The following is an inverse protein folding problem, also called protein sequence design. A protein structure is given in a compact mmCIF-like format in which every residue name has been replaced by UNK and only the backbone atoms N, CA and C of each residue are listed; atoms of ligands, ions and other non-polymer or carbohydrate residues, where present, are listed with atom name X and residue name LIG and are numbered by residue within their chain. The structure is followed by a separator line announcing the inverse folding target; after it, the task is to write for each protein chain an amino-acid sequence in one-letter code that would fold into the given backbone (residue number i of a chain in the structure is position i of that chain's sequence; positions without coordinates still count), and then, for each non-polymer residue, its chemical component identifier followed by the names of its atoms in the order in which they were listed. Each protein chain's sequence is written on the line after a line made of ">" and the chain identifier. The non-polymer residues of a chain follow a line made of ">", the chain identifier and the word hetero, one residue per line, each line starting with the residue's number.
data_IF_541535378715
#
_entry.id   IF_541535378715
#
_cell.length_a   1.000
_cell.length_b   1.000
_cell.length_c   1.000
_cell.angle_alpha   90.00
_cell.angle_beta   90.00
_cell.angle_gamma   90.00
#
_symmetry.space_group_name_H-M   'P 1'
#
loop_
_entity.id
_entity.type
_entity.pdbx_description
1 polymer ?
#
# COMPACT_ATOMS: atom_id res chain seq x y z
N UNK A 1 -10.62 -6.61 -43.61
CA UNK A 1 -8.77 -6.79 -43.05
C UNK A 1 -9.35 -7.00 -41.32
N UNK A 2 -8.55 -7.89 -41.02
CA UNK A 2 -8.55 -7.72 -39.29
C UNK A 2 -8.26 -6.05 -38.93
N UNK A 3 -8.97 -5.40 -37.76
CA UNK A 3 -8.52 -4.06 -37.23
C UNK A 3 -7.30 -4.76 -36.57
N UNK A 4 -6.13 -3.90 -36.84
CA UNK A 4 -4.75 -3.93 -36.46
C UNK A 4 -4.48 -3.51 -35.02
N UNK A 5 -4.83 -3.98 -34.01
CA UNK A 5 -4.28 -3.22 -32.35
C UNK A 5 -3.05 -2.64 -32.63
N UNK A 6 -2.85 -1.39 -32.14
CA UNK A 6 -1.55 -0.19 -31.59
C UNK A 6 -0.59 -1.42 -30.76
N UNK A 7 0.66 -1.15 -30.75
CA UNK A 7 1.20 -1.78 -29.66
C UNK A 7 1.30 -1.75 -28.22
N UNK A 8 1.16 -2.48 -27.32
CA UNK A 8 0.99 -2.01 -26.11
C UNK A 8 1.85 -0.74 -25.46
N UNK A 9 1.45 0.07 -24.44
CA UNK A 9 2.21 0.81 -24.40
C UNK A 9 2.44 0.11 -22.56
N UNK A 10 2.10 -1.46 -22.17
CA UNK A 10 2.43 -1.32 -21.52
C UNK A 10 3.48 -3.00 -21.32
N UNK A 11 4.41 -3.09 -22.42
CA UNK A 11 4.83 -4.30 -22.65
C UNK A 11 5.35 -5.35 -21.82
N UNK A 12 5.55 -4.88 -20.69
CA UNK A 12 5.81 -6.19 -19.28
C UNK A 12 4.89 -6.13 -18.53
N UNK A 13 3.74 -5.71 -18.75
CA UNK A 13 2.76 -6.21 -17.87
C UNK A 13 2.06 -7.23 -18.52
N UNK A 14 1.53 -7.99 -17.62
CA UNK A 14 0.68 -9.75 -17.49
C UNK A 14 -0.07 -9.63 -16.86
N UNK A 15 -0.85 -10.76 -16.50
CA UNK A 15 -1.26 -11.20 -15.64
C UNK A 15 -0.74 -10.88 -14.28
N UNK A 16 -1.07 -10.37 -13.36
CA UNK A 16 -0.62 -10.00 -11.86
C UNK A 16 -0.12 -11.40 -11.38
N UNK A 17 0.80 -11.40 -10.40
CA UNK A 17 1.33 -12.62 -9.87
C UNK A 17 -0.30 -13.13 -8.70
N UNK A 18 -0.88 -12.04 -8.18
CA UNK A 18 -1.93 -12.00 -7.00
C UNK A 18 -3.14 -12.34 -8.07
N UNK A 19 -3.48 -12.50 -9.34
CA UNK A 19 -4.50 -12.98 -10.05
C UNK A 19 -3.70 -14.84 -10.14
N UNK A 20 -2.65 -14.67 -10.51
CA UNK A 20 -2.09 -16.51 -10.61
C UNK A 20 -2.29 -17.22 -9.53
N UNK A 21 -1.50 -16.72 -8.50
CA UNK A 21 -1.90 -17.07 -7.36
C UNK A 21 -3.34 -17.33 -6.50
N UNK A 22 -4.11 -16.84 -7.16
CA UNK A 22 -5.70 -16.70 -6.56
C UNK A 22 -6.09 -17.59 -7.24
N UNK A 23 -6.28 -17.72 -8.93
CA UNK A 23 -6.96 -18.66 -9.22
C UNK A 23 -6.23 -20.01 -8.51
N UNK A 24 -4.89 -20.13 -9.01
CA UNK A 24 -4.52 -21.63 -8.87
C UNK A 24 -4.86 -21.77 -6.91
N UNK A 25 -5.06 -21.17 -6.35
CA UNK A 25 -5.52 -21.37 -4.64
C UNK A 25 -6.50 -21.79 -4.81
N UNK A 26 -7.16 -21.39 -5.83
CA UNK A 26 -9.08 -21.82 -5.88
C UNK A 26 -9.07 -23.27 -6.74
N UNK A 27 -8.52 -23.32 -7.89
CA UNK A 27 -8.22 -24.80 -8.25
C UNK A 27 -7.97 -25.51 -7.94
N UNK A 28 -6.78 -25.09 -6.46
CA UNK A 28 -6.45 -26.57 -5.62
C UNK A 28 -6.96 -26.68 -4.19
N UNK A 29 -8.38 -25.72 -3.85
CA UNK A 29 -8.42 -25.68 -2.67
C UNK A 29 -7.56 -25.58 -1.36
N UNK A 30 -6.63 -24.40 -1.62
CA UNK A 30 -5.71 -24.08 -0.82
C UNK A 30 -6.30 -22.93 0.19
N UNK A 31 -5.29 -22.87 1.03
CA UNK A 31 -5.69 -22.05 2.20
C UNK A 31 -4.76 -20.56 1.74
N UNK A 32 -5.54 -19.79 1.35
CA UNK A 32 -5.27 -18.24 0.35
C UNK A 32 -4.70 -17.18 1.54
N UNK A 33 -3.44 -17.07 1.95
CA UNK A 33 -2.69 -16.34 2.64
C UNK A 33 -1.56 -15.33 1.43
N UNK A 34 -1.81 -15.77 0.01
CA UNK A 34 -1.26 -14.85 -0.89
C UNK A 34 -1.87 -13.07 -1.29
N UNK A 35 -3.30 -12.88 -1.10
CA UNK A 35 -4.29 -11.78 -1.20
C UNK A 35 -3.93 -11.39 0.02
N UNK A 36 -3.41 -10.09 -0.15
CA UNK A 36 -3.55 -8.96 0.79
C UNK A 36 -4.59 -7.88 1.31
N UNK A 37 -5.60 -8.86 1.54
CA UNK A 37 -6.80 -8.37 2.03
C UNK A 37 -7.37 -8.97 3.37
N UNK A 38 -8.34 -8.38 4.01
CA UNK A 38 -8.81 -9.34 5.39
C UNK A 38 -10.04 -10.22 5.33
N UNK A 39 -10.00 -11.32 5.64
CA UNK A 39 -11.17 -12.25 5.54
C UNK A 39 -12.15 -12.12 6.56
N UNK A 40 -11.36 -11.60 7.66
CA UNK A 40 -13.04 -10.87 8.62
C UNK A 40 -13.84 -10.00 7.93
N UNK A 41 -14.92 -10.00 8.70
CA UNK A 41 -16.18 -8.70 8.28
C UNK A 41 -15.99 -7.37 8.24
N UNK A 42 -16.36 -6.19 7.82
CA UNK A 42 -16.38 -4.89 7.84
C UNK A 42 -17.14 -4.85 9.54
N UNK A 43 -16.61 -3.75 10.08
CA UNK A 43 -17.29 -2.96 10.89
C UNK A 43 -18.80 -3.03 10.72
N UNK A 44 -19.67 -3.90 11.62
CA UNK A 44 -20.88 -3.84 11.70
C UNK A 44 -21.43 -2.16 11.60
N UNK A 45 -20.95 -1.25 11.91
CA UNK A 45 -21.21 0.32 12.22
C UNK A 45 -21.37 0.50 10.91
N UNK A 46 -19.75 0.43 10.68
CA UNK A 46 -19.48 0.84 8.88
C UNK A 46 -20.94 0.60 7.78
N UNK A 47 -21.19 -0.59 8.08
CA UNK A 47 -22.15 -1.62 7.57
C UNK A 47 -23.14 -0.49 7.18
N UNK A 48 -24.04 -0.16 8.39
CA UNK A 48 -25.21 0.79 8.76
C UNK A 48 -25.01 1.95 8.56
N UNK A 49 -24.37 2.31 8.60
CA UNK A 49 -23.69 3.87 8.32
C UNK A 49 -23.98 4.25 6.67
N UNK A 50 -23.30 3.03 5.91
CA UNK A 50 -23.62 3.37 4.28
C UNK A 50 -24.69 3.09 4.02
N UNK A 51 -25.69 2.32 4.98
CA UNK A 51 -27.63 1.85 4.40
C UNK A 51 -27.69 3.27 4.66
N UNK A 52 -27.82 3.77 5.80
CA UNK A 52 -28.19 5.09 6.57
C UNK A 52 -27.86 5.76 5.27
N UNK A 53 -26.66 5.95 4.83
CA UNK A 53 -26.41 6.89 3.88
C UNK A 53 -27.08 7.22 2.22
N UNK A 54 -27.21 6.18 1.88
CA UNK A 54 -28.21 5.82 0.82
C UNK A 54 -29.41 5.84 0.95
N UNK A 55 -29.91 5.37 2.61
CA UNK A 55 -31.57 5.98 2.12
C UNK A 55 -32.00 7.38 2.84
N UNK A 56 -30.71 8.14 3.15
CA UNK A 56 -31.02 9.73 3.66
C UNK A 56 -30.43 10.34 2.07
N UNK A 57 -30.37 9.99 1.02
CA UNK A 57 -30.75 10.62 -0.53
C UNK A 57 -29.03 10.78 -0.87
N UNK A 58 -28.18 10.41 -0.46
CA UNK A 58 -26.48 10.79 -0.64
C UNK A 58 -26.13 9.86 -2.30
N UNK A 59 -26.92 9.47 -2.87
CA UNK A 59 -26.70 8.80 -3.84
C UNK A 59 -26.26 9.69 -5.25
N UNK A 60 -26.37 10.98 -5.26
CA UNK A 60 -25.61 11.88 -6.42
C UNK A 60 -24.46 11.92 -6.56
N UNK A 61 -23.66 12.15 -7.25
CA UNK A 61 -21.90 13.03 -7.21
C UNK A 61 -21.75 13.98 -6.07
N UNK A 62 -20.41 13.07 -5.40
CA UNK A 62 -20.19 14.16 -4.69
C UNK A 62 -19.07 15.20 -5.21
N UNK A 63 -18.77 16.00 -4.75
CA UNK A 63 -17.93 17.36 -5.16
C UNK A 63 -17.05 16.22 -6.02
N UNK A 64 -16.21 16.67 -6.96
CA UNK A 64 -14.96 16.29 -7.11
C UNK A 64 -13.95 16.16 -6.09
N UNK A 65 -13.67 16.85 -5.43
CA UNK A 65 -12.60 16.77 -4.16
C UNK A 65 -13.12 15.70 -3.14
N UNK A 66 -14.22 15.25 -3.36
CA UNK A 66 -14.68 14.43 -2.15
C UNK A 66 -16.10 15.28 -1.34
N UNK A 67 -16.71 14.67 -0.46
CA UNK A 67 -17.93 15.22 0.49
C UNK A 67 -17.03 15.92 1.16
N UNK A 68 -17.40 17.10 1.29
CA UNK A 68 -17.30 17.76 2.76
C UNK A 68 -17.20 17.16 3.92
N UNK A 69 -18.00 16.41 4.51
CA UNK A 69 -17.68 16.00 6.02
C UNK A 69 -16.95 15.34 5.63
N UNK A 70 -16.69 14.07 4.57
CA UNK A 70 -15.07 13.29 4.86
C UNK A 70 -13.90 13.90 5.00
N UNK A 71 -13.97 15.27 4.00
CA UNK A 71 -12.56 16.10 4.09
C UNK A 71 -12.51 16.33 5.11
N UNK A 72 -13.29 17.13 6.27
CA UNK A 72 -13.41 17.47 7.31
C UNK A 72 -13.03 16.33 8.39
N UNK A 73 -13.85 15.49 8.35
CA UNK A 73 -13.13 14.12 9.10
C UNK A 73 -11.76 14.21 8.57
N UNK A 74 -11.22 13.61 7.86
CA UNK A 74 -10.09 13.38 7.70
C UNK A 74 -8.96 14.23 8.17
N UNK A 75 -9.41 15.79 8.01
CA UNK A 75 -8.69 16.93 8.59
C UNK A 75 -8.25 16.37 10.34
N UNK A 76 -9.57 16.69 10.88
CA UNK A 76 -9.73 16.28 12.03
C UNK A 76 -8.63 15.18 12.54
N UNK A 77 -8.75 13.40 11.97
CA UNK A 77 -7.56 12.55 12.17
C UNK A 77 -6.65 13.11 11.93
N UNK A 78 -5.79 13.78 10.96
CA UNK A 78 -4.61 13.90 10.51
C UNK A 78 -4.23 14.77 11.81
N UNK A 79 -4.92 16.24 12.39
CA UNK A 79 -4.29 16.89 13.31
C UNK A 79 -4.42 15.76 14.69
N UNK A 80 -5.34 14.64 14.56
CA UNK A 80 -5.33 13.76 16.00
C UNK A 80 -4.18 13.10 16.32
N UNK A 81 -3.98 12.51 14.84
CA UNK A 81 -2.49 11.30 14.44
C UNK A 81 -1.48 12.10 14.42
N UNK A 82 -1.18 13.25 14.07
CA UNK A 82 0.28 13.83 13.20
C UNK A 82 0.82 14.82 13.89
N UNK A 83 -0.16 15.60 14.40
CA UNK A 83 -0.51 16.89 15.12
C UNK A 83 -0.37 17.76 13.66
N UNK A 84 -0.50 17.59 12.80
CA UNK A 84 -0.72 18.80 11.47
C UNK A 84 -2.17 19.26 10.80
N UNK A 85 -1.83 20.33 11.05
CA UNK A 85 -2.96 20.84 10.58
C UNK A 85 -2.98 20.76 8.84
N UNK A 86 -4.34 20.49 8.33
CA UNK A 86 -4.75 20.22 6.90
C UNK A 86 -5.73 21.34 6.47
N UNK A 87 -5.98 22.21 5.46
CA UNK A 87 -6.77 22.70 4.85
C UNK A 87 -7.86 21.31 4.33
N UNK A 88 -8.89 20.82 4.52
CA UNK A 88 -9.83 20.33 3.77
C UNK A 88 -10.56 20.64 2.59
N UNK A 89 -10.02 21.69 2.08
CA UNK A 89 -10.97 22.50 1.02
C UNK A 89 -9.52 22.65 0.04
N UNK A 90 -8.55 22.97 0.49
CA UNK A 90 -7.70 22.82 -0.56
C UNK A 90 -6.34 22.09 -0.60
N UNK A 91 -6.16 21.31 0.25
CA UNK A 91 -5.04 20.14 0.65
C UNK A 91 -6.11 18.49 0.05
N UNK A 92 -7.06 18.48 0.42
CA UNK A 92 -7.35 16.78 0.53
C UNK A 92 -8.49 16.45 -0.18
N UNK A 93 -8.22 15.18 -1.32
CA UNK A 93 -8.61 15.13 -1.97
C UNK A 93 -9.27 13.55 -2.03
N UNK A 94 -10.64 13.35 -1.86
CA UNK A 94 -10.94 11.66 -1.95
C UNK A 94 -10.88 11.28 -3.26
N UNK A 95 -10.26 9.82 -3.26
CA UNK A 95 -10.04 9.21 -4.46
C UNK A 95 -10.61 7.82 -4.47
N UNK A 96 -10.59 7.02 -5.53
CA UNK A 96 -10.71 5.70 -5.82
C UNK A 96 -10.26 4.70 -5.42
N UNK A 97 -9.60 4.88 -4.31
CA UNK A 97 -8.61 4.08 -3.33
C UNK A 97 -6.91 4.52 -3.43
N UNK A 98 -6.09 4.10 -2.76
CA UNK A 98 -4.70 4.56 -2.89
C UNK A 98 -3.71 4.42 -4.82
N UNK A 99 -4.22 3.41 -4.84
CA UNK A 99 -4.30 3.17 -6.72
C UNK A 99 -4.28 4.13 -7.58
N UNK A 100 -5.58 5.10 -7.70
CA UNK A 100 -6.01 6.26 -7.89
C UNK A 100 -5.13 7.33 -7.67
N UNK A 101 -5.50 7.18 -6.66
CA UNK A 101 -3.92 8.61 -5.79
C UNK A 101 -2.87 8.54 -6.22
N UNK A 102 -1.85 7.36 -6.46
CA UNK A 102 -0.67 7.74 -6.92
C UNK A 102 -0.77 7.72 -8.27
N UNK A 103 -1.38 7.40 -9.18
CA UNK A 103 -1.89 7.34 -10.20
C UNK A 103 -2.05 9.16 -10.78
N UNK A 104 -2.91 9.46 -10.29
CA UNK A 104 -3.02 10.79 -10.18
C UNK A 104 -1.85 11.76 -9.97
N UNK A 105 -1.43 11.19 -9.30
CA UNK A 105 0.26 12.18 -8.48
C UNK A 105 1.39 11.95 -9.35
N UNK A 106 1.58 10.92 -10.40
CA UNK A 106 2.81 10.54 -10.82
C UNK A 106 1.95 11.49 -12.51
N UNK A 107 0.66 10.98 -12.49
CA UNK A 107 0.43 12.07 -13.65
C UNK A 107 -0.12 13.34 -13.98
N UNK A 108 0.28 13.97 -12.44
CA UNK A 108 -0.23 15.40 -12.21
C UNK A 108 1.20 16.26 -12.65
N UNK A 109 2.54 15.60 -12.11
CA UNK A 109 3.63 16.22 -12.16
C UNK A 109 4.80 15.76 -12.70
N UNK A 110 4.44 14.17 -13.34
CA UNK A 110 5.57 13.35 -14.14
C UNK A 110 5.62 13.83 -15.67
N UNK A 111 6.60 13.90 -15.99
CA UNK A 111 6.28 14.59 -17.69
C UNK A 111 7.39 13.39 -18.63
N UNK A 112 7.14 13.16 -19.84
CA UNK A 112 7.94 11.77 -20.45
C UNK A 112 9.09 12.85 -20.43
N UNK A 113 9.90 11.11 -19.98
CA UNK A 113 11.28 11.56 -20.55
C UNK A 113 12.00 11.94 -18.77
N UNK A 114 11.41 11.96 -17.79
CA UNK A 114 11.72 12.58 -16.32
C UNK A 114 11.75 11.13 -15.45
N UNK A 115 12.66 11.26 -14.72
CA UNK A 115 12.99 10.10 -13.97
C UNK A 115 11.45 9.89 -12.04
N UNK A 116 11.97 8.92 -12.13
CA UNK A 116 11.05 8.49 -10.79
C UNK A 116 11.80 7.37 -9.97
N UNK A 117 12.67 7.53 -9.19
CA UNK A 117 12.64 6.80 -7.78
C UNK A 117 12.01 6.02 -7.28
N UNK A 118 12.02 4.71 -7.41
CA UNK A 118 10.99 3.42 -6.60
C UNK A 118 12.27 2.78 -5.51
N UNK A 119 11.84 2.68 -4.43
CA UNK A 119 12.46 2.04 -3.89
C UNK A 119 11.94 0.14 -3.82
N UNK A 120 12.89 -0.47 -4.26
CA UNK A 120 12.38 -2.19 -4.67
C UNK A 120 12.86 -3.13 -2.91
N UNK A 121 11.90 -3.67 -3.00
CA UNK A 121 10.96 -4.12 -3.59
C UNK A 121 9.47 -3.14 -3.11
N UNK A 122 9.08 -3.02 -4.46
CA UNK A 122 7.98 -2.31 -4.81
C UNK A 122 6.47 -2.58 -5.40
N UNK A 123 5.45 -2.24 -4.40
CA UNK A 123 4.03 -2.29 -4.90
C UNK A 123 4.01 -2.29 -6.57
N UNK A 124 2.90 -3.13 -7.13
CA UNK A 124 3.16 -3.46 -8.47
C UNK A 124 2.65 -2.30 -9.37
N UNK A 125 1.38 -1.42 -8.68
CA UNK A 125 1.24 -0.19 -9.89
C UNK A 125 1.67 0.67 -9.59
N UNK A 126 3.00 0.91 -8.99
CA UNK A 126 3.77 2.28 -9.13
C UNK A 126 4.91 2.37 -10.73
N UNK A 127 5.53 1.46 -11.16
CA UNK A 127 5.95 0.93 -12.97
C UNK A 127 5.20 1.20 -13.73
N UNK A 128 3.68 0.36 -13.69
CA UNK A 128 2.81 1.19 -15.06
C UNK A 128 2.55 2.34 -14.79
N UNK A 129 2.36 3.08 -13.89
CA UNK A 129 1.62 4.54 -13.59
C UNK A 129 2.74 5.03 -14.04
N UNK A 130 4.19 5.06 -13.96
CA UNK A 130 5.18 6.08 -14.69
C UNK A 130 5.87 5.64 -15.74
N UNK A 131 5.12 4.49 -16.65
CA UNK A 131 5.50 4.26 -17.62
C UNK A 131 4.28 4.69 -18.91
N UNK A 132 3.02 4.72 -17.93
CA UNK A 132 2.25 5.43 -18.89
C UNK A 132 2.13 6.68 -18.93
N UNK A 133 3.33 7.73 -17.98
CA UNK A 133 3.17 8.83 -18.13
C UNK A 133 4.41 9.36 -18.86
N UNK A 134 5.03 8.27 -19.63
CA UNK A 134 6.11 8.11 -20.42
C UNK A 134 7.54 8.58 -19.50
N UNK A 135 7.53 8.23 -18.52
CA UNK A 135 8.67 8.15 -17.58
C UNK A 135 9.34 7.04 -17.25
N UNK A 136 10.75 7.61 -16.94
CA UNK A 136 11.09 6.24 -16.03
C UNK A 136 11.42 5.76 -14.69
N UNK A 137 10.83 4.77 -14.50
CA UNK A 137 11.28 4.04 -12.86
C UNK A 137 13.08 3.96 -12.89
N UNK A 138 13.35 4.71 -11.82
CA UNK A 138 15.10 4.31 -11.13
C UNK A 138 14.96 3.38 -10.23
N UNK A 139 15.22 2.15 -10.14
CA UNK A 139 15.00 1.41 -9.01
C UNK A 139 15.78 1.16 -8.15
N UNK A 140 15.86 1.59 -6.83
CA UNK A 140 17.02 1.80 -5.96
C UNK A 140 16.36 0.54 -4.77
N UNK A 141 17.17 -0.97 -5.05
CA UNK A 141 16.69 -1.82 -3.77
C UNK A 141 17.50 -1.82 -2.49
N UNK A 142 16.47 -2.11 -1.64
CA UNK A 142 16.43 -1.72 -0.17
C UNK A 142 17.45 -2.96 0.50
N UNK A 143 17.82 -2.95 1.21
CA UNK A 143 19.14 -3.93 1.97
C UNK A 143 17.97 -5.20 1.98
N UNK A 144 18.96 -6.21 1.29
CA UNK A 144 18.31 -7.73 0.92
C UNK A 144 17.71 -8.36 2.39
N UNK A 145 18.37 -8.29 3.39
CA UNK A 145 18.17 -8.70 4.97
C UNK A 145 17.22 -7.85 5.46
N UNK A 146 17.16 -6.45 5.76
CA UNK A 146 16.24 -6.03 6.63
C UNK A 146 15.58 -5.01 6.14
N UNK A 147 15.44 -4.65 5.00
CA UNK A 147 14.41 -3.68 3.69
C UNK A 147 15.19 -2.34 4.24
N UNK A 148 16.51 -1.85 5.24
CA UNK A 148 16.48 -0.94 5.54
C UNK A 148 16.51 0.41 3.82
N UNK A 149 16.67 1.15 4.01
CA UNK A 149 17.02 2.66 2.83
C UNK A 149 18.35 2.49 3.01
N UNK A 150 19.33 2.45 1.85
CA UNK A 150 20.69 2.71 1.68
C UNK A 150 20.42 3.91 1.24
N UNK A 151 20.56 5.00 1.88
CA UNK A 151 20.32 6.76 1.54
C UNK A 151 21.29 7.25 0.67
N UNK A 152 22.46 6.36 0.56
CA UNK A 152 23.86 7.12 -0.44
C UNK A 152 23.52 6.14 -1.76
N UNK A 153 22.75 5.27 -1.75
CA UNK A 153 22.26 4.48 -3.08
C UNK A 153 21.14 5.50 -3.87
N UNK A 154 20.29 6.02 -2.92
CA UNK A 154 19.77 6.81 -3.29
C UNK A 154 20.05 7.84 -3.49
N UNK A 155 20.84 8.57 -3.10
CA UNK A 155 22.03 10.19 -3.68
C UNK A 155 21.95 10.10 -4.41
N UNK A 156 22.78 8.82 -4.97
CA UNK A 156 23.72 8.30 -6.46
C UNK A 156 22.63 8.12 -7.45
N UNK A 157 21.68 7.76 -7.20
CA UNK A 157 20.88 7.91 -8.41
C UNK A 157 19.67 8.96 -8.49
N UNK A 158 20.00 9.95 -7.67
CA UNK A 158 19.48 11.16 -7.95
C UNK A 158 19.91 11.94 -9.22
N UNK A 159 19.63 12.35 -10.72
CA UNK A 159 19.74 13.11 -11.87
C UNK A 159 18.97 14.27 -12.01
N UNK A 160 19.40 15.23 -12.76
CA UNK A 160 18.95 16.25 -13.30
C UNK A 160 17.56 16.14 -13.89
N UNK A 161 17.48 15.11 -13.93
CA UNK A 161 15.92 14.41 -14.60
C UNK A 161 15.15 13.68 -13.15
N UNK A 162 15.20 13.63 -12.32
CA UNK A 162 15.07 13.31 -11.51
C UNK A 162 13.23 13.85 -10.73
N UNK A 163 12.20 13.57 -11.71
CA UNK A 163 11.09 14.33 -10.88
C UNK A 163 10.11 13.84 -9.41
N UNK A 164 10.30 12.52 -9.19
CA UNK A 164 9.84 11.89 -8.27
C UNK A 164 10.54 10.88 -7.94
N UNK A 165 9.82 11.25 -6.20
CA UNK A 165 10.65 10.15 -5.38
C UNK A 165 9.47 9.40 -4.49
N UNK A 166 9.29 7.71 -4.54
CA UNK A 166 8.42 6.76 -4.18
C UNK A 166 8.78 6.58 -2.75
N UNK A 167 7.95 6.47 -1.41
CA UNK A 167 8.04 5.80 -0.24
C UNK A 167 6.82 5.41 -0.10
N UNK A 168 7.21 4.13 0.47
CA UNK A 168 5.97 3.14 1.23
C UNK A 168 6.03 2.77 2.53
N UNK A 169 5.64 3.56 3.47
CA UNK A 169 5.74 2.76 4.95
C UNK A 169 4.63 3.14 5.81
N UNK A 170 4.07 1.87 6.79
CA UNK A 170 4.69 1.16 6.40
C UNK A 170 4.70 0.01 5.09
N UNK A 171 5.25 -0.42 4.95
CA UNK A 171 6.02 -1.31 3.71
C UNK A 171 5.55 -2.34 3.38
N UNK A 172 4.55 -2.59 1.97
CA UNK A 172 4.31 -3.72 1.16
C UNK A 172 5.18 -4.51 0.13
N UNK A 173 6.29 -5.38 0.40
CA UNK A 173 5.79 -6.51 0.80
C UNK A 173 6.48 -6.82 2.33
N UNK A 174 7.76 -5.54 2.30
CA UNK A 174 8.16 -6.70 3.96
C UNK A 174 7.81 -6.07 5.44
N UNK A 175 6.71 -5.12 5.44
CA UNK A 175 6.60 -4.72 6.67
C UNK A 175 7.83 -3.53 7.65
N UNK A 176 8.63 -3.07 7.06
CA UNK A 176 9.77 -2.48 7.48
C UNK A 176 8.82 -0.77 7.36
N UNK A 177 9.44 -0.59 8.28
CA UNK A 177 9.27 1.08 8.19
C UNK A 177 10.31 2.11 8.55
N UNK A 178 9.63 3.32 7.61
CA UNK A 178 10.76 4.37 7.57
C UNK A 178 11.00 4.93 9.23
N UNK A 179 11.95 5.16 9.68
CA UNK A 179 12.39 5.87 11.06
C UNK A 179 12.55 7.38 11.19
N UNK A 180 12.85 8.04 12.29
CA UNK A 180 12.68 9.46 11.97
C UNK A 180 13.91 10.24 11.76
N UNK A 181 15.03 9.10 12.14
CA UNK A 181 16.35 8.91 11.02
C UNK A 181 16.33 8.77 9.43
N UNK A 182 15.53 8.06 9.06
CA UNK A 182 15.20 7.75 7.92
C UNK A 182 14.48 9.43 7.04
N UNK A 183 13.25 10.01 7.50
CA UNK A 183 12.91 10.72 7.56
C UNK A 183 14.02 12.05 7.32
N UNK A 184 15.12 12.25 8.35
CA UNK A 184 15.66 13.13 8.44
C UNK A 184 16.56 13.51 6.97
N UNK A 185 17.11 12.02 6.75
CA UNK A 185 17.67 11.95 5.91
C UNK A 185 17.12 12.18 4.27
N UNK A 186 15.87 11.63 4.62
CA UNK A 186 15.14 12.18 3.09
C UNK A 186 14.64 13.97 2.97
N UNK A 187 14.83 14.13 3.99
CA UNK A 187 14.36 15.55 4.62
C UNK A 187 15.90 16.51 3.62
N UNK A 188 16.76 16.04 3.94
CA UNK A 188 18.50 16.13 3.42
C UNK A 188 17.99 16.37 2.25
N UNK A 189 18.09 15.11 1.65
CA UNK A 189 18.15 14.47 0.13
C UNK A 189 17.50 15.36 -0.76
N UNK A 190 16.49 15.58 -0.12
CA UNK A 190 15.10 16.63 -1.08
C UNK A 190 15.66 17.82 -0.95
N UNK A 191 16.37 18.41 0.36
CA UNK A 191 16.76 20.27 0.20
C UNK A 191 17.01 20.90 -0.80
N UNK A 192 17.05 21.80 -1.48
CA UNK A 192 17.62 22.33 -2.48
C UNK A 192 17.36 21.90 -3.96
N UNK A 193 16.42 20.58 -3.48
CA UNK A 193 15.56 19.95 -4.80
C UNK A 193 14.49 20.67 -5.48
N UNK A 194 14.19 20.05 -6.98
CA UNK A 194 12.74 20.18 -7.37
C UNK A 194 11.92 18.59 -7.18
N UNK A 195 12.57 17.92 -6.67
CA UNK A 195 12.22 16.22 -6.70
C UNK A 195 10.82 16.43 -5.47
N UNK A 196 9.49 16.04 -6.06
CA UNK A 196 8.32 15.91 -5.31
C UNK A 196 8.58 14.24 -4.57
N UNK A 197 7.64 14.02 -3.89
CA UNK A 197 7.53 12.89 -3.16
C UNK A 197 6.16 12.47 -3.25
N UNK A 198 5.79 11.23 -3.78
CA UNK A 198 4.71 10.58 -3.20
C UNK A 198 5.30 9.46 -1.80
N UNK A 199 4.08 9.60 -0.69
CA UNK A 199 4.18 8.78 0.14
C UNK A 199 2.90 7.72 0.11
N UNK A 200 3.39 6.38 0.28
CA UNK A 200 2.29 5.60 0.20
C UNK A 200 1.78 4.96 1.84
N UNK A 201 0.98 5.57 2.70
CA UNK A 201 0.77 5.29 3.74
C UNK A 201 -0.33 4.62 4.20
N UNK A 202 -0.56 3.52 3.28
CA UNK A 202 -2.55 3.14 3.57
C UNK A 202 -2.09 1.99 4.37
N UNK A 203 -1.12 1.57 5.27
CA UNK A 203 -1.07 1.29 6.43
C UNK A 203 -0.44 1.73 7.67
N UNK A 204 -0.67 2.87 7.56
CA UNK A 204 -0.44 3.91 8.62
C UNK A 204 -0.57 4.05 9.93
N UNK A 205 -1.80 3.27 10.24
CA UNK A 205 -2.37 2.37 11.69
C UNK A 205 -1.85 1.42 12.24
N UNK A 206 -1.06 0.36 10.70
CA UNK A 206 -1.02 -1.36 11.06
C UNK A 206 0.07 -1.05 11.72
N UNK A 207 0.80 -0.74 12.90
CA UNK A 207 2.43 -0.45 13.57
C UNK A 207 2.28 -1.67 14.56
N UNK A 208 3.37 -1.94 15.40
CA UNK A 208 3.60 -2.99 15.99
C UNK A 208 4.75 -2.21 17.24
N UNK A 209 4.81 -3.52 18.35
CA UNK A 209 5.97 -2.91 18.81
C UNK A 209 6.08 -0.92 19.49
N UNK A 210 5.29 -0.77 19.69
CA UNK A 210 5.21 0.50 20.10
C UNK A 210 5.43 1.21 19.46
N UNK A 211 6.11 1.32 18.21
CA UNK A 211 6.82 2.04 17.08
C UNK A 211 5.75 3.43 16.78
N UNK A 212 6.12 4.01 16.12
CA UNK A 212 5.70 5.28 15.97
C UNK A 212 5.47 5.11 14.08
N UNK A 213 4.54 5.69 13.78
CA UNK A 213 4.21 5.77 11.92
C UNK A 213 4.64 7.33 11.70
N UNK A 214 6.00 7.07 11.19
CA UNK A 214 6.49 8.48 10.78
C UNK A 214 6.09 8.99 9.70
N UNK A 215 4.88 10.03 9.84
CA UNK A 215 4.05 10.30 8.82
C UNK A 215 4.72 11.00 7.75
N UNK A 216 4.97 11.66 6.46
CA UNK A 216 5.42 12.64 5.99
C UNK A 216 4.19 14.02 6.27
N UNK A 217 3.57 14.05 7.13
CA UNK A 217 2.34 15.15 7.57
C UNK A 217 3.30 15.88 8.98
N UNK A 218 4.23 14.71 9.72
CA UNK A 218 4.88 15.41 10.72
C UNK A 218 5.87 16.05 10.09
N UNK A 219 6.30 16.40 8.64
CA UNK A 219 7.47 16.80 8.74
C UNK A 219 7.37 18.14 7.63
N UNK A 220 7.47 18.99 8.24
CA UNK A 220 6.54 19.94 7.43
C UNK A 220 7.71 20.72 6.32
N UNK A 221 9.19 20.42 5.67
CA UNK A 221 9.70 20.02 4.59
C UNK A 221 9.63 19.64 3.59
N UNK A 222 9.14 17.82 4.25
CA UNK A 222 8.79 17.28 3.08
C UNK A 222 7.20 17.19 2.70
N UNK A 223 6.72 17.51 3.91
CA UNK A 223 4.94 17.72 3.27
C UNK A 223 4.61 19.26 2.32
N UNK A 224 5.42 20.35 2.15
CA UNK A 224 5.44 21.15 0.84
C UNK A 224 5.24 20.43 -0.30
N UNK A 225 5.83 19.17 -0.50
CA UNK A 225 6.53 18.84 -1.75
C UNK A 225 5.81 17.79 -1.79
N UNK A 226 4.70 17.22 -0.85
CA UNK A 226 4.85 15.49 -1.20
C UNK A 226 2.97 15.63 -1.41
N UNK A 227 2.61 14.14 -1.75
CA UNK A 227 1.48 13.87 -2.03
C UNK A 227 1.46 12.51 -1.08
N UNK A 228 0.86 12.95 0.08
CA UNK A 228 0.36 12.08 0.92
C UNK A 228 -0.77 11.02 0.71
N UNK A 229 -0.73 9.83 1.03
CA UNK A 229 -1.97 8.59 0.11
C UNK A 229 -1.79 7.71 1.43
N UNK A 230 -3.03 7.54 1.83
CA UNK A 230 -3.75 6.37 2.59
C UNK A 230 -5.38 6.19 1.91
N UNK A 231 -6.18 5.01 2.76
CA UNK A 231 -6.68 4.30 2.06
C UNK A 231 -7.81 3.66 2.89
N UNK A 232 -9.02 3.89 3.31
CA UNK A 232 -9.79 3.29 4.58
C UNK A 232 -10.15 1.98 4.27
N UNK A 233 -9.99 1.03 2.87
CA UNK A 233 -10.49 -0.08 2.51
C UNK A 233 -9.18 -1.09 3.65
N UNK A 234 -8.06 -0.27 3.70
CA UNK A 234 -7.03 -1.50 5.05
C UNK A 234 -6.97 -0.88 6.59
N UNK A 235 -7.89 0.51 6.50
CA UNK A 235 -8.36 0.96 8.33
C UNK A 235 -9.69 0.52 8.61
N UNK A 236 -10.00 -0.23 7.56
CA UNK A 236 -11.85 -0.39 8.15
C UNK A 236 -12.45 -1.74 7.12
N UNK A 237 -11.23 -2.95 6.99
CA UNK A 237 -11.11 -3.81 6.22
C UNK A 237 -12.34 -4.58 4.69
N UNK A 238 -12.39 -2.95 4.45
CA UNK A 238 -13.05 -2.98 3.50
C UNK A 238 -12.74 -2.84 2.28
N UNK A 239 -11.32 -3.29 1.20
CA UNK A 239 -10.68 -3.07 0.81
C UNK A 239 -11.53 -3.13 -0.73
N UNK A 240 -12.53 -4.04 -1.32
CA UNK A 240 -13.45 -3.80 -2.26
C UNK A 240 -14.39 -2.47 -2.14
N UNK A 241 -14.26 -1.77 -1.22
CA UNK A 241 -15.30 -0.59 -1.75
C UNK A 241 -14.62 0.93 -2.32
N UNK A 242 -13.12 0.42 -2.59
CA UNK A 242 -11.85 1.62 -2.91
C UNK A 242 -12.07 2.94 -2.77
N UNK A 243 -12.57 3.54 -1.34
CA UNK A 243 -12.22 4.60 -1.07
C UNK A 243 -10.73 4.97 -0.58
N UNK A 244 -10.21 6.03 -0.75
CA UNK A 244 -9.02 6.64 -0.46
C UNK A 244 -8.67 7.97 -0.31
N UNK A 245 -7.94 8.47 -0.19
CA UNK A 245 -7.69 10.19 -0.31
C UNK A 245 -6.13 10.24 -0.44
N UNK A 246 -5.65 11.43 -1.20
CA UNK A 246 -4.22 12.56 -1.15
C UNK A 246 -4.61 13.16 -0.35
N UNK A 247 -3.78 13.62 0.53
CA UNK A 247 -3.07 15.05 0.96
C UNK A 247 -1.99 15.59 0.30
N UNK A 248 -2.16 17.02 -0.23
CA UNK A 248 -0.40 17.15 -0.68
C UNK A 248 -1.24 18.88 -0.59
N UNK A 249 -0.15 19.54 -0.72
CA UNK A 249 -0.44 21.59 -0.36
C UNK A 249 -0.87 22.03 -1.73
N UNK A 250 -1.84 23.27 -2.18
CA UNK A 250 -2.85 23.41 -2.78
C UNK A 250 -2.37 23.87 -4.17
N UNK A 251 -0.80 24.02 -4.29
CA UNK A 251 -0.66 24.27 -5.64
C UNK A 251 -0.37 22.45 -6.24
N UNK A 252 -0.19 21.43 -5.35
CA UNK A 252 0.29 20.21 -5.82
C UNK A 252 -1.40 19.28 -5.95
N UNK A 253 -2.05 19.69 -4.99
CA UNK A 253 -3.65 19.24 -5.02
C UNK A 253 -4.10 20.04 -6.39
N UNK A 254 -4.17 21.06 -6.68
CA UNK A 254 -4.53 21.97 -8.12
C UNK A 254 -4.25 20.92 -9.35
N UNK A 255 -3.04 20.66 -9.30
CA UNK A 255 -2.51 19.83 -10.22
C UNK A 255 -3.20 18.64 -10.52
N UNK A 256 -3.25 17.63 -9.10
CA UNK A 256 -3.86 16.32 -9.13
C UNK A 256 -5.14 16.37 -9.68
N UNK A 257 -5.83 17.56 -9.04
CA UNK A 257 -7.22 17.66 -9.69
C UNK A 257 -7.57 17.37 -10.81
N UNK A 258 -7.05 18.08 -11.30
CA UNK A 258 -7.33 17.94 -12.98
C UNK A 258 -6.98 16.71 -13.59
N UNK A 259 -6.18 15.99 -12.97
CA UNK A 259 -5.58 14.50 -13.52
C UNK A 259 -6.93 13.79 -12.62
N UNK A 260 -7.53 13.90 -12.00
CA UNK A 260 -8.73 13.00 -10.98
C UNK A 260 -10.13 13.63 -11.35
N UNK A 261 -9.93 14.50 -11.50
CA UNK A 261 -11.71 15.57 -12.73
C UNK A 261 -11.93 14.39 -13.65
N UNK A 262 -10.97 13.93 -14.41
CA UNK A 262 -11.10 13.72 -15.99
C UNK A 262 -10.78 11.83 -15.86
N UNK A 263 -9.97 11.22 -14.90
CA UNK A 263 -10.12 9.90 -14.72
C UNK A 263 -10.70 8.82 -13.97
N UNK A 264 -11.49 9.78 -12.70
CA UNK A 264 -12.88 9.72 -12.16
C UNK A 264 -13.43 9.99 -11.78
N UNK A 265 -13.31 11.16 -11.76
CA UNK A 265 -14.42 12.70 -11.36
C UNK A 265 -14.72 12.45 -10.44
N UNK A 266 -15.26 11.40 -9.42
CA UNK A 266 -15.42 11.74 -7.79
C UNK A 266 -15.94 9.85 -7.48
N UNK A 267 -15.52 9.43 -6.33
CA UNK A 267 -15.98 8.04 -5.83
C UNK A 267 -17.10 8.28 -4.72
N UNK A 268 -17.66 6.37 -5.07
CA UNK A 268 -18.94 6.73 -4.28
C UNK A 268 -19.24 7.04 -3.02
N UNK A 269 -20.51 8.04 -3.16
CA UNK A 269 -20.71 9.05 -1.97
C UNK A 269 -21.50 8.46 -1.18
N UNK A 270 -22.01 7.50 -1.23
CA UNK A 270 -22.57 6.95 0.15
C UNK A 270 -21.41 6.57 1.25
N UNK A 271 -20.47 5.79 0.31
CA UNK A 271 -19.29 5.25 1.31
C UNK A 271 -18.47 6.51 1.92
N UNK A 272 -18.36 7.47 1.25
CA UNK A 272 -17.58 9.20 2.28
C UNK A 272 -18.62 9.17 2.97
N UNK A 273 -19.48 9.17 3.31
CA UNK A 273 -20.74 9.80 4.13
C UNK A 273 -20.50 8.88 5.93
N UNK A 274 -20.45 7.25 5.12
CA UNK A 274 -20.33 6.46 6.45
C UNK A 274 -18.72 6.35 6.89
N UNK A 275 -17.61 6.87 5.95
CA UNK A 275 -16.21 7.03 6.72
C UNK A 275 -15.83 7.98 7.33
N UNK A 276 -16.95 9.27 6.89
CA UNK A 276 -17.21 10.58 7.67
C UNK A 276 -17.85 9.78 9.03
N UNK A 277 -18.47 9.57 9.37
CA UNK A 277 -19.44 9.05 10.38
C UNK A 277 -18.20 8.13 11.13
N UNK A 278 -17.76 7.39 10.86
CA UNK A 278 -16.85 6.30 11.48
C UNK A 278 -15.60 7.32 12.15
N UNK A 279 -14.70 7.95 11.10
CA UNK A 279 -13.70 8.88 12.05
C UNK A 279 -14.23 9.50 13.18
N UNK A 280 -15.23 10.66 13.08
CA UNK A 280 -16.08 11.08 13.83
C UNK A 280 -16.20 10.56 15.26
N UNK A 281 -17.03 9.57 15.11
CA UNK A 281 -18.01 9.14 16.07
C UNK A 281 -17.41 7.95 17.19
N UNK A 282 -16.12 6.99 16.27
CA UNK A 282 -15.25 5.82 16.33
C UNK A 282 -13.78 5.90 15.82
N UNK A 283 -13.58 7.31 16.78
CA UNK A 283 -12.08 8.00 16.32
C UNK A 283 -10.81 6.57 16.94
N UNK A 284 -11.18 5.29 18.20
CA UNK A 284 -10.40 4.83 18.86
C UNK A 284 -10.78 3.70 17.75
N UNK A 285 -11.01 3.26 17.19
CA UNK A 285 -10.77 2.10 16.02
C UNK A 285 -9.32 2.39 15.32
N UNK A 286 -9.36 3.97 14.39
CA UNK A 286 -8.00 3.70 14.02
C UNK A 286 -6.87 3.67 14.96
N UNK A 287 -6.76 3.78 16.42
CA UNK A 287 -6.04 4.09 17.56
C UNK A 287 -5.36 2.28 17.98
N UNK A 288 -6.76 1.45 18.03
CA UNK A 288 -6.53 0.37 18.47
C UNK A 288 -6.45 -0.77 17.02
N UNK A 289 -6.10 -0.20 16.15
CA UNK A 289 -5.54 -1.50 15.34
C UNK A 289 -4.64 -1.65 15.27
N UNK A 290 -3.41 -1.16 15.28
CA UNK A 290 -2.25 -1.75 15.57
C UNK A 290 -2.02 -2.77 16.72
N UNK A 291 -2.93 -2.45 18.07
CA UNK A 291 -3.04 -3.95 18.81
C UNK A 291 -3.69 -4.78 18.50
N UNK A 292 -4.76 -4.58 17.43
CA UNK A 292 -5.41 -5.90 16.81
C UNK A 292 -4.60 -6.52 15.76
N UNK A 293 -4.10 -5.83 15.15
CA UNK A 293 -3.32 -6.64 14.04
C UNK A 293 -1.64 -6.91 14.93
N UNK A 294 -1.10 -6.85 15.78
CA UNK A 294 -0.33 -7.15 16.51
C UNK A 294 -0.32 -8.54 17.18
N UNK A 295 -1.61 -8.52 18.12
CA UNK A 295 -2.18 -9.75 18.45
C UNK A 295 -1.90 -10.73 17.31
N UNK A 296 -2.71 -10.87 16.27
CA UNK A 296 -2.88 -11.63 15.13
C UNK A 296 -1.30 -12.09 14.69
N UNK A 297 -0.81 -11.08 14.07
CA UNK A 297 1.06 -11.08 13.68
C UNK A 297 1.44 -12.43 14.87
N UNK A 298 1.63 -11.76 16.18
CA UNK A 298 2.36 -12.66 17.23
C UNK A 298 2.08 -14.17 17.30
N UNK A 299 0.39 -14.19 17.23
CA UNK A 299 0.19 -15.31 17.22
C UNK A 299 0.52 -16.36 16.00
N UNK A 300 0.44 -15.54 14.62
CA UNK A 300 0.52 -16.40 13.57
C UNK A 300 2.38 -16.70 13.46
N UNK A 301 3.00 -15.29 13.89
CA UNK A 301 4.51 -15.53 13.79
C UNK A 301 5.03 -16.89 14.68
N UNK A 302 4.57 -16.95 16.00
CA UNK A 302 4.80 -17.90 16.82
C UNK A 302 4.38 -19.43 16.31
N UNK A 303 3.26 -19.74 15.81
CA UNK A 303 3.12 -20.83 15.08
C UNK A 303 4.09 -21.04 14.00
N UNK A 304 4.62 -19.93 13.64
CA UNK A 304 5.49 -20.27 11.93
C UNK A 304 6.64 -21.15 12.71
N UNK A 305 7.23 -20.21 13.62
CA UNK A 305 8.45 -20.74 14.74
C UNK A 305 8.49 -22.46 14.38
N UNK A 306 7.13 -22.94 14.33
CA UNK A 306 7.08 -24.51 14.67
C UNK A 306 7.47 -25.22 13.70
N UNK A 307 7.40 -24.30 12.57
CA UNK A 307 7.84 -24.89 10.71
C UNK A 307 9.07 -25.14 10.35
N UNK A 308 9.06 -24.80 9.34
CA UNK A 308 10.58 -25.12 8.97
C UNK A 308 10.60 -23.57 7.97
N UNK A 309 9.92 -22.84 8.23
CA UNK A 309 9.82 -21.59 7.39
C UNK A 309 10.40 -20.54 8.80
N UNK A 310 11.35 -19.60 8.48
CA UNK A 310 11.50 -18.78 9.24
C UNK A 310 10.99 -17.55 9.23
N UNK A 311 10.12 -17.03 10.13
CA UNK A 311 9.43 -15.74 9.86
C UNK A 311 10.68 -14.59 9.95
N UNK A 312 10.64 -13.22 8.94
CA UNK A 312 11.12 -12.14 9.40
C UNK A 312 10.79 -11.10 10.23
N UNK A 313 11.17 -10.39 10.69
CA UNK A 313 10.67 -8.92 11.61
C UNK A 313 9.53 -8.09 10.90
N UNK A 314 8.26 -8.43 11.52
CA UNK A 314 7.42 -7.70 11.00
C UNK A 314 7.46 -6.19 11.67
N UNK A 315 7.52 -5.12 11.62
CA UNK A 315 7.12 -3.75 12.15
C UNK A 315 5.73 -2.90 12.15
N UNK A 316 5.46 -3.26 11.18
CA UNK A 316 4.21 -2.96 10.68
C UNK A 316 3.19 -3.53 9.27
N UNK A 317 2.23 -2.82 8.61
CA UNK A 317 1.37 -3.79 8.19
C UNK A 317 0.97 -5.37 8.30
N UNK A 318 0.39 -5.63 7.46
CA UNK A 318 -0.07 -7.15 7.47
C UNK A 318 0.62 -8.25 6.45
N UNK A 319 1.83 -8.03 6.22
CA UNK A 319 2.77 -9.11 5.54
C UNK A 319 3.56 -9.49 6.54
N UNK A 320 3.70 -11.02 6.48
CA UNK A 320 4.61 -12.12 7.27
C UNK A 320 5.56 -12.63 5.73
N UNK A 321 6.78 -11.69 5.81
CA UNK A 321 7.85 -12.44 4.80
C UNK A 321 8.21 -13.85 5.90
N UNK A 322 8.68 -14.65 4.68
CA UNK A 322 9.07 -16.03 5.38
C UNK A 322 10.36 -16.48 4.21
N UNK A 323 11.75 -16.70 5.31
CA UNK A 323 12.59 -17.70 4.47
C UNK A 323 12.21 -19.10 4.36
N UNK A 324 12.32 -19.23 3.28
CA UNK A 324 12.39 -20.65 2.94
C UNK A 324 13.48 -21.68 2.66
N UNK A 325 14.55 -21.08 3.36
CA UNK A 325 15.47 -22.26 2.57
C UNK A 325 15.89 -23.31 2.71
N UNK A 326 15.46 -23.41 4.32
CA UNK A 326 15.12 -24.92 4.64
C UNK A 326 14.05 -25.55 3.98
N UNK A 327 13.69 -25.46 3.59
CA UNK A 327 12.59 -26.05 2.81
C UNK A 327 12.74 -26.24 1.51
N UNK A 328 13.12 -25.49 0.62
CA UNK A 328 13.41 -25.79 -0.52
C UNK A 328 14.90 -24.90 -1.17
N UNK A 329 15.25 -25.63 -2.28
CA UNK A 329 16.30 -24.72 -3.60
C UNK A 329 15.82 -23.87 -4.70
N UNK A 330 14.19 -24.30 -4.47
CA UNK A 330 13.42 -23.40 -5.77
C UNK A 330 13.24 -21.86 -5.89
N UNK A 331 13.64 -21.67 -6.93
CA UNK A 331 13.18 -20.19 -7.12
C UNK A 331 11.83 -20.07 -6.68
N UNK A 332 11.58 -18.76 -5.73
CA UNK A 332 10.62 -18.50 -5.31
C UNK A 332 8.97 -18.19 -5.83
N UNK A 333 9.33 -18.80 -7.14
CA UNK A 333 7.79 -18.59 -8.25
C UNK A 333 7.65 -19.92 -8.27
N UNK A 334 8.63 -20.91 -8.24
CA UNK A 334 8.66 -22.39 -8.33
C UNK A 334 8.11 -22.61 -6.84
N UNK A 335 8.12 -22.46 -6.36
CA UNK A 335 8.45 -22.44 -4.70
C UNK A 335 6.91 -22.30 -3.74
N UNK A 336 6.46 -20.97 -4.56
CA UNK A 336 4.85 -20.97 -4.20
C UNK A 336 3.74 -21.67 -5.21
N UNK A 337 4.34 -21.73 -6.12
CA UNK A 337 3.04 -23.01 -6.84
C UNK A 337 3.49 -24.06 -6.30
N UNK A 338 4.18 -24.86 -5.86
CA UNK A 338 4.72 -26.36 -5.56
C UNK A 338 3.80 -25.83 -3.90
N UNK A 339 4.44 -25.01 -2.91
CA UNK A 339 3.37 -24.71 -1.64
C UNK A 339 1.81 -24.68 -2.32
N UNK A 340 1.47 -24.20 -2.83
CA UNK A 340 0.01 -24.05 -3.52
C UNK A 340 -0.84 -25.17 -3.65
N UNK A 341 0.08 -26.35 -4.42
CA UNK A 341 -0.70 -27.51 -5.19
C UNK A 341 0.07 -28.68 -4.09
N UNK A 342 0.77 -28.52 -3.76
CA UNK A 342 1.41 -29.79 -3.08
C UNK A 342 1.15 -29.75 -1.72
N UNK A 343 1.04 -28.47 -1.07
CA UNK A 343 0.69 -28.19 0.61
C UNK A 343 -0.50 -27.59 0.81
N UNK A 344 -1.04 -27.06 -0.30
CA UNK A 344 -2.32 -26.46 -0.04
C UNK A 344 -2.18 -25.15 0.86
N UNK A 345 -1.30 -24.24 0.41
CA UNK A 345 -0.78 -23.02 0.95
C UNK A 345 -0.56 -22.11 -0.11
N UNK A 346 -1.65 -21.31 -0.48
CA UNK A 346 -1.03 -19.94 -1.40
C UNK A 346 -0.12 -18.97 -0.55
N UNK A 347 0.79 -18.55 -1.43
CA UNK A 347 1.66 -17.45 -0.87
C UNK A 347 2.24 -16.30 -1.68
N UNK A 348 2.58 -15.26 -2.14
CA UNK A 348 3.29 -14.69 -2.96
C UNK A 348 4.37 -15.06 -3.13
N UNK A 349 5.22 -14.88 -4.40
CA UNK A 349 6.65 -15.12 -4.46
C UNK A 349 7.51 -13.13 -4.08
N UNK A 350 8.30 -13.13 -3.82
CA UNK A 350 8.79 -11.90 -3.96
C UNK A 350 9.37 -11.10 -4.77
N UNK A 351 9.86 -11.71 -5.84
CA UNK A 351 10.76 -11.48 -6.85
C UNK A 351 9.84 -10.69 -7.97
N UNK A 352 8.62 -10.64 -8.04
CA UNK A 352 7.89 -9.74 -8.75
C UNK A 352 7.89 -8.30 -7.92
N UNK A 353 8.50 -8.00 -7.19
CA UNK A 353 8.15 -7.19 -6.39
C UNK A 353 9.55 -5.89 -6.92
N UNK A 354 10.51 -6.86 -7.65
CA UNK A 354 11.56 -6.07 -7.80
C UNK A 354 12.12 -5.79 -9.82
N UNK A 355 12.35 -4.72 -9.89
CA UNK A 355 12.98 -4.29 -11.14
C UNK A 355 14.10 -5.76 -11.42
N UNK A 356 15.09 -5.71 -10.45
CA UNK A 356 16.23 -6.88 -10.69
C UNK A 356 16.24 -7.74 -9.08
N UNK A 357 15.22 -8.82 -9.20
CA UNK A 357 15.31 -9.45 -8.01
C UNK A 357 16.82 -9.79 -7.41
N UNK A 358 16.86 -9.58 -5.96
CA UNK A 358 18.22 -10.31 -5.31
C UNK A 358 18.82 -11.66 -5.38
N UNK A 359 19.89 -12.16 -6.38
CA UNK A 359 20.50 -13.31 -6.65
C UNK A 359 20.26 -14.44 -5.66
N UNK A 360 19.50 -15.23 -5.67
CA UNK A 360 19.66 -16.41 -4.80
C UNK A 360 18.18 -16.46 -3.46
N UNK A 361 17.74 -14.85 -3.38
CA UNK A 361 17.15 -14.77 -2.42
C UNK A 361 15.44 -15.73 -2.68
N UNK A 362 15.44 -16.55 -1.53
CA UNK A 362 14.18 -17.05 -0.97
C UNK A 362 13.24 -17.00 -0.10
N UNK A 363 12.76 -15.67 -0.66
CA UNK A 363 11.77 -15.37 0.55
C UNK A 363 10.08 -15.63 0.15
N UNK A 364 8.98 -15.74 0.57
CA UNK A 364 7.81 -15.47 0.25
C UNK A 364 6.87 -14.59 1.38
N UNK A 365 5.81 -14.22 0.52
CA UNK A 365 4.61 -13.40 1.24
C UNK A 365 3.90 -14.28 1.74
N UNK A 366 3.26 -13.99 2.87
CA UNK A 366 1.97 -14.63 3.46
C UNK A 366 1.08 -13.08 4.43
N UNK A 367 0.35 -13.09 4.05
CA UNK A 367 -1.30 -12.01 4.42
C UNK A 367 -1.72 -12.84 5.69
N UNK A 368 -0.83 -12.13 6.94
CA UNK A 368 -2.10 -12.48 8.28
C UNK A 368 -3.30 -11.75 8.71
N UNK A 369 -3.48 -10.69 7.95
CA UNK A 369 -5.15 -10.05 7.86
C UNK A 369 -6.39 -11.10 7.54
N UNK A 370 -6.04 -12.21 8.52
CA UNK A 370 -7.30 -13.43 8.58
C UNK A 370 -7.92 -13.93 9.55
N UNK A 371 -8.76 -14.21 9.63
CA UNK A 371 -9.70 -15.34 10.54
C UNK A 371 -8.63 -16.20 11.29
N UNK A 372 -8.81 -16.44 12.37
CA UNK A 372 -7.98 -17.64 13.33
C UNK A 372 -8.24 -19.39 12.45
N UNK A 373 -9.45 -19.34 12.13
CA UNK A 373 -9.50 -20.39 11.77
C UNK A 373 -8.53 -20.62 10.02
N UNK A 374 -8.76 -19.59 9.69
CA UNK A 374 -7.69 -19.34 8.60
C UNK A 374 -6.80 -19.67 8.35
N UNK A 375 -5.51 -19.04 9.23
CA UNK A 375 -4.58 -18.75 9.91
C UNK A 375 -3.89 -20.81 10.41
N UNK A 376 -5.15 -21.11 11.40
CA UNK A 376 -5.06 -22.59 12.06
C UNK A 376 -4.69 -23.34 10.91
N UNK A 377 -5.86 -23.30 10.10
CA UNK A 377 -5.59 -23.94 8.86
C UNK A 377 -4.50 -24.51 7.66
N UNK A 378 -3.98 -22.62 7.28
CA UNK A 378 -2.48 -22.88 7.07
C UNK A 378 -1.63 -23.34 7.76
N UNK A 379 -1.09 -23.15 8.90
CA UNK A 379 -0.13 -23.41 9.81
C UNK A 379 -0.43 -25.57 10.10
N UNK A 380 -1.34 -26.09 10.12
CA UNK A 380 -1.53 -27.20 10.16
C UNK A 380 -0.54 -28.04 8.66
N UNK A 381 -0.81 -26.98 7.65
CA UNK A 381 -0.16 -27.96 6.32
C UNK A 381 1.00 -27.18 6.76
N UNK A 382 1.17 -25.68 6.67
CA UNK A 382 2.62 -25.92 6.92
C UNK A 382 3.78 -26.56 7.70
N UNK A 383 3.28 -27.57 9.20
CA UNK A 383 4.06 -28.13 9.67
C UNK A 383 4.47 -29.11 9.11
N UNK A 384 3.99 -29.85 7.99
CA UNK A 384 4.00 -30.83 7.27
C UNK A 384 5.27 -30.70 5.86
N UNK A 385 5.61 -29.54 5.93
CA UNK A 385 6.78 -29.45 5.46
C UNK A 385 8.12 -29.76 5.46
#
# INVERSE_FOLDING_TARGET
>A
MPVQIPPTKLPRVGTTIFTVMSQLAAEHGAVNLGQGFPDFPVPQRLVDELDRAMREGHNQYAPMTGAPVLRQAIAAKVLRCYGAQVDPDGEITVTSGATEAIFNAIHAVVRPGEEVIVLDPAYDCYEPAIELAGARGVHVPLDPATFAVDWERVRAAVTPKTRLLMINSPHNPSGAMFSADDMRELAALLDGTRILLVSDEVYEHIVFDGRRHESVLRWPQLRERAFVVSSFGKTYHCTGWKVGYAIAPPALSAEFRKVHQYNVFCTFAPAQHAFAAMIRDEPEHDQQLGAFYQAKRDRFRGQLLGTRLKPLPVPGGYFQLVDYSEVSDLPDHEFVKWLTIEKGVAAIPLSPFYENPPPGQRLARLCFAKNEATLDAAIERLQAL
#
